data_IF_594137527159
#
_entry.id   IF_594137527159
#
_cell.length_a   1.000
_cell.length_b   1.000
_cell.length_c   1.000
_cell.angle_alpha   90.00
_cell.angle_beta   90.00
_cell.angle_gamma   90.00
#
_symmetry.space_group_name_H-M   'P 1'
#
loop_
_entity.id
_entity.type
_entity.pdbx_description
1 polymer ?
#
# COMPACT_ATOMS: atom_id res chain seq x y z
N UNK A 1 -5.80 -6.07 0.18
CA UNK A 1 -4.68 -5.56 0.73
C UNK A 1 -3.29 -6.60 0.69
N UNK A 2 -2.25 -5.65 0.32
CA UNK A 2 -0.99 -6.48 0.71
C UNK A 2 -0.28 -7.90 -0.51
N UNK A 3 -1.48 -8.33 -0.87
CA UNK A 3 -0.74 -9.41 -2.05
C UNK A 3 -2.18 -9.60 -3.15
N UNK A 4 -2.21 -9.90 -4.12
CA UNK A 4 -2.99 -10.55 -5.09
C UNK A 4 -3.26 -11.35 -5.86
N UNK A 5 -4.06 -11.92 -6.59
CA UNK A 5 -4.61 -12.96 -7.16
C UNK A 5 -3.87 -13.14 -8.08
N UNK A 6 -3.40 -14.94 -8.24
CA UNK A 6 -3.00 -15.28 -9.37
C UNK A 6 -3.57 -14.90 -10.73
N UNK A 7 -2.70 -14.61 -12.14
CA UNK A 7 -3.75 -14.13 -13.04
C UNK A 7 -3.92 -15.39 -13.47
N UNK A 8 -5.41 -15.45 -14.37
CA UNK A 8 -5.67 -16.27 -15.01
C UNK A 8 -5.98 -16.52 -16.43
N UNK A 9 -5.69 -14.86 -16.88
CA UNK A 9 -5.21 -14.87 -18.59
C UNK A 9 -4.19 -14.12 -18.54
N UNK A 10 -3.62 -14.31 -19.76
CA UNK A 10 -1.95 -13.45 -20.04
C UNK A 10 -2.07 -12.63 -21.06
N UNK A 11 -1.83 -11.69 -21.37
CA UNK A 11 -1.89 -11.31 -23.07
C UNK A 11 -0.52 -11.08 -23.44
N UNK A 12 -0.44 -11.15 -24.59
CA UNK A 12 1.01 -10.71 -25.68
C UNK A 12 1.58 -9.05 -24.88
N UNK A 13 2.36 -9.31 -24.50
CA UNK A 13 2.60 -7.80 -24.12
C UNK A 13 4.00 -7.20 -25.17
N UNK A 14 3.65 -6.48 -26.02
CA UNK A 14 4.11 -5.94 -26.91
C UNK A 14 4.34 -4.59 -27.07
N UNK A 15 4.97 -3.50 -26.53
CA UNK A 15 5.09 -2.30 -25.96
C UNK A 15 4.18 -1.18 -27.37
N UNK A 16 4.71 -1.62 -28.41
CA UNK A 16 4.52 -0.53 -29.39
C UNK A 16 2.58 -1.03 -29.90
N UNK A 17 1.71 -1.88 -29.22
CA UNK A 17 0.65 -2.01 -29.56
C UNK A 17 -0.09 -1.42 -28.76
N UNK A 18 0.16 -0.95 -27.46
CA UNK A 18 -0.09 -0.10 -26.37
C UNK A 18 -0.33 1.49 -26.40
N UNK A 19 -1.47 1.87 -26.41
CA UNK A 19 -1.48 3.04 -26.54
C UNK A 19 -0.89 4.38 -25.24
N UNK A 20 -0.46 3.83 -23.71
CA UNK A 20 0.76 4.03 -23.06
C UNK A 20 1.39 3.18 -22.46
N UNK A 21 2.26 3.32 -22.22
CA UNK A 21 3.30 2.17 -21.42
C UNK A 21 4.20 3.02 -20.65
N UNK A 22 4.80 2.41 -19.44
CA UNK A 22 6.06 2.67 -18.81
C UNK A 22 6.84 2.17 -19.48
N UNK A 23 8.11 2.69 -19.21
CA UNK A 23 9.28 1.83 -19.54
C UNK A 23 9.59 0.39 -19.23
N UNK A 24 10.28 -0.65 -19.95
CA UNK A 24 9.68 -2.15 -19.90
C UNK A 24 10.45 -2.36 -17.96
N UNK A 25 11.80 -1.64 -17.22
CA UNK A 25 12.23 -1.88 -16.40
C UNK A 25 11.86 -1.48 -14.93
N UNK A 26 10.37 -0.55 -15.12
CA UNK A 26 9.23 -0.27 -14.58
C UNK A 26 8.36 -1.78 -14.39
N UNK A 27 7.89 -2.43 -15.16
CA UNK A 27 7.57 -3.55 -15.08
C UNK A 27 7.93 -4.31 -14.53
N UNK A 28 9.41 -4.91 -14.98
CA UNK A 28 10.24 -5.85 -14.35
C UNK A 28 10.91 -5.76 -13.23
N UNK A 29 10.85 -4.24 -12.76
CA UNK A 29 11.38 -4.36 -11.40
C UNK A 29 11.12 -5.23 -10.53
N UNK A 30 12.47 -5.91 -9.54
CA UNK A 30 12.67 -6.91 -8.55
C UNK A 30 11.24 -6.75 -7.58
N UNK A 31 11.54 -5.84 -6.74
CA UNK A 31 10.50 -5.58 -5.97
C UNK A 31 9.94 -3.99 -6.77
N UNK A 32 8.64 -3.93 -6.39
CA UNK A 32 7.67 -2.61 -6.35
C UNK A 32 6.27 -2.81 -6.04
N UNK A 33 5.39 -2.06 -5.98
CA UNK A 33 4.34 -1.58 -5.11
C UNK A 33 3.20 -1.46 -6.06
N UNK A 34 2.06 -1.84 -6.24
CA UNK A 34 1.17 -2.26 -7.27
C UNK A 34 0.10 -1.26 -6.14
N UNK A 35 -0.61 0.18 -6.66
CA UNK A 35 -1.55 0.56 -6.19
C UNK A 35 -2.52 0.56 -7.04
N UNK A 36 -4.18 0.58 -6.27
CA UNK A 36 -5.28 0.67 -7.29
C UNK A 36 -5.29 2.31 -7.28
N UNK A 37 -5.74 2.80 -8.52
CA UNK A 37 -5.67 4.40 -8.78
C UNK A 37 -6.56 5.09 -8.55
N UNK A 38 -8.13 4.24 -8.51
CA UNK A 38 -9.53 4.92 -8.45
C UNK A 38 -9.89 3.67 -6.75
N UNK A 39 -10.30 4.60 -6.00
CA UNK A 39 -10.50 3.98 -4.73
C UNK A 39 -10.52 5.30 -3.91
N UNK A 40 -11.91 4.85 -2.69
CA UNK A 40 -12.38 5.53 -1.56
C UNK A 40 -11.24 5.50 -0.85
N UNK A 41 -10.21 4.78 -0.65
CA UNK A 41 -9.16 4.04 0.08
C UNK A 41 -7.70 3.75 -0.42
N UNK A 42 -7.12 3.98 0.06
CA UNK A 42 -5.63 3.66 -0.97
C UNK A 42 -5.35 2.38 -0.37
N UNK A 43 -5.31 1.82 -1.42
CA UNK A 43 -4.70 0.06 -1.31
C UNK A 43 -3.82 -0.35 -2.03
N UNK A 44 -2.69 -0.87 -1.55
CA UNK A 44 -1.10 -0.47 -1.93
C UNK A 44 -0.82 -2.38 -1.90
N UNK A 45 -0.05 -3.21 -2.47
CA UNK A 45 -0.06 -4.20 -3.17
C UNK A 45 1.25 -4.95 -3.43
N UNK A 46 2.30 -5.33 -2.37
CA UNK A 46 3.45 -6.08 -3.33
C UNK A 46 3.63 -6.79 -3.96
N UNK A 47 4.64 -6.71 -4.69
CA UNK A 47 5.02 -7.77 -6.69
C UNK A 47 6.70 -7.61 -6.32
N UNK A 48 6.86 -8.97 -6.71
CA UNK A 48 8.05 -9.72 -7.06
C UNK A 48 8.28 -10.33 -7.85
N UNK A 49 7.26 -10.59 -8.55
CA UNK A 49 7.00 -11.37 -9.52
C UNK A 49 7.04 -11.00 -11.12
N UNK A 50 7.16 -9.57 -10.92
CA UNK A 50 7.64 -8.70 -12.24
C UNK A 50 6.03 -8.34 -12.74
N UNK A 51 5.39 -8.25 -12.34
CA UNK A 51 3.59 -8.19 -12.83
C UNK A 51 3.70 -7.08 -14.07
N UNK A 52 3.20 -7.09 -14.73
CA UNK A 52 2.58 -6.02 -15.66
C UNK A 52 1.07 -5.46 -15.30
N UNK A 53 1.32 -4.14 -14.79
CA UNK A 53 -0.17 -3.45 -14.86
C UNK A 53 -0.57 -2.01 -15.78
N UNK A 54 -1.72 -2.23 -15.96
CA UNK A 54 -2.74 -1.71 -16.42
C UNK A 54 -2.97 0.07 -15.77
N UNK A 55 -3.38 0.77 -16.57
CA UNK A 55 -3.72 2.22 -16.08
C UNK A 55 -4.73 2.17 -15.18
N UNK A 56 -5.39 1.21 -14.75
CA UNK A 56 -5.54 1.39 -13.46
C UNK A 56 -5.22 1.14 -12.02
N UNK A 57 -4.53 0.13 -12.26
CA UNK A 57 -3.02 0.03 -11.42
C UNK A 57 -1.86 -0.09 -11.79
N UNK A 58 -1.50 1.06 -10.54
CA UNK A 58 -0.24 2.37 -10.75
C UNK A 58 0.71 1.67 -10.58
N UNK A 59 2.08 1.67 -10.64
CA UNK A 59 3.42 1.58 -9.97
C UNK A 59 3.81 2.35 -9.15
N UNK A 60 4.24 2.05 -7.71
CA UNK A 60 5.64 2.65 -6.95
C UNK A 60 6.69 2.32 -6.83
N UNK A 61 8.05 2.22 -7.24
CA UNK A 61 9.03 1.69 -6.75
C UNK A 61 9.88 2.84 -5.62
N UNK A 62 9.16 2.70 -4.11
CA UNK A 62 10.28 3.55 -3.44
C UNK A 62 11.51 3.72 -3.10
N UNK A 63 12.71 4.96 -3.41
CA UNK A 63 13.61 5.24 -3.26
C UNK A 63 13.62 6.15 -2.12
N UNK A 64 13.36 5.01 -0.99
CA UNK A 64 13.73 6.35 0.32
C UNK A 64 15.15 5.83 0.80
N UNK A 65 16.13 5.97 1.33
CA UNK A 65 17.41 5.54 1.84
C UNK A 65 17.37 4.95 3.01
N UNK A 66 17.65 4.04 3.64
CA UNK A 66 17.51 3.22 4.69
C UNK A 66 16.06 2.90 5.47
N UNK A 67 15.42 2.74 4.15
CA UNK A 67 13.74 2.06 4.37
C UNK A 67 13.54 1.01 3.11
N UNK A 68 13.04 0.03 3.72
CA UNK A 68 12.99 -1.13 3.35
C UNK A 68 11.13 -1.17 2.70
N UNK A 69 10.74 -1.39 1.19
CA UNK A 69 9.69 -1.41 0.35
C UNK A 69 8.78 -1.97 1.49
N UNK A 70 8.80 -3.17 2.38
CA UNK A 70 7.97 -3.65 3.14
C UNK A 70 7.25 -2.81 4.12
N UNK A 71 8.48 -2.22 5.16
CA UNK A 71 8.13 -1.23 5.64
C UNK A 71 6.74 -0.21 5.13
N UNK A 72 7.33 0.85 3.85
CA UNK A 72 6.24 1.45 3.23
C UNK A 72 5.50 0.96 2.66
N UNK A 73 5.04 -0.06 2.71
CA UNK A 73 3.74 -0.55 2.29
C UNK A 73 2.95 -0.81 3.19
N UNK A 74 3.49 -1.25 5.00
CA UNK A 74 2.79 -1.34 5.50
C UNK A 74 2.08 -0.03 5.84
N UNK A 75 2.80 1.08 6.17
CA UNK A 75 2.54 2.63 6.29
C UNK A 75 1.41 3.05 5.28
N UNK A 76 2.11 2.28 4.02
CA UNK A 76 0.70 3.46 2.84
C UNK A 76 -0.30 2.73 3.37
N UNK A 77 -0.87 1.33 3.53
CA UNK A 77 -1.67 0.76 3.82
C UNK A 77 -2.50 1.13 5.09
N UNK A 78 -1.86 2.18 5.91
CA UNK A 78 -2.51 2.19 7.47
C UNK A 78 -3.58 3.25 7.26
N UNK A 79 -3.99 3.09 8.28
CA UNK A 79 -5.68 3.64 8.82
C UNK A 79 -5.13 5.39 8.73
N UNK A 80 -3.91 5.84 9.22
CA UNK A 80 -3.14 7.14 8.90
C UNK A 80 -2.77 7.44 7.59
N UNK A 81 -2.66 6.54 6.91
CA UNK A 81 -2.47 6.99 4.89
C UNK A 81 -4.03 7.06 4.42
N UNK A 82 -4.58 6.48 5.22
CA UNK A 82 -5.91 6.58 4.34
C UNK A 82 -6.75 7.79 5.02
N UNK A 83 -7.03 8.24 6.47
CA UNK A 83 -6.94 9.24 6.56
C UNK A 83 -6.96 10.63 5.88
N UNK A 84 -5.22 10.64 6.35
CA UNK A 84 -4.72 11.91 5.68
C UNK A 84 -4.79 12.09 4.37
N UNK A 85 -4.53 11.05 3.34
CA UNK A 85 -4.75 11.04 1.69
C UNK A 85 -6.70 11.34 1.78
N UNK A 86 -7.41 11.28 2.47
CA UNK A 86 -8.69 11.89 2.38
C UNK A 86 -8.91 12.71 2.62
N UNK A 87 -8.38 13.10 3.90
CA UNK A 87 -8.85 14.60 4.35
C UNK A 87 -7.89 15.56 3.37
N UNK A 88 -7.02 15.36 3.28
CA UNK A 88 -6.39 16.51 2.24
C UNK A 88 -6.74 16.47 0.56
N UNK A 89 -6.69 15.39 0.35
CA UNK A 89 -7.20 15.54 -1.36
C UNK A 89 -8.69 15.72 -1.47
N UNK A 90 -9.80 15.15 -0.71
CA UNK A 90 -10.94 15.06 -1.58
C UNK A 90 -11.25 14.33 -2.86
N UNK A 91 -10.40 13.53 -3.31
CA UNK A 91 -9.87 12.81 -4.58
C UNK A 91 -10.43 11.25 -4.42
N UNK A 92 -11.53 10.57 -5.36
CA UNK A 92 -10.62 9.48 -5.45
C UNK A 92 -9.92 8.37 -6.36
N UNK A 93 -9.20 9.76 -7.32
CA UNK A 93 -8.00 8.87 -7.74
C UNK A 93 -6.76 9.44 -6.90
N UNK A 94 -5.71 8.41 -6.98
CA UNK A 94 -4.71 8.31 -6.10
C UNK A 94 -3.20 8.83 -7.24
N UNK A 95 -3.36 10.36 -6.82
CA UNK A 95 -1.99 10.77 -8.03
C UNK A 95 -1.12 10.41 -7.24
N UNK A 96 0.51 9.99 -7.78
CA UNK A 96 2.05 10.20 -7.58
C UNK A 96 2.01 11.09 -6.22
N UNK A 97 1.54 12.35 -6.87
CA UNK A 97 1.73 13.55 -5.73
C UNK A 97 0.95 13.62 -4.19
N UNK A 98 0.06 12.78 -4.29
CA UNK A 98 -0.77 12.72 -3.05
C UNK A 98 0.13 11.55 -1.70
N UNK A 99 0.84 10.70 -2.80
CA UNK A 99 1.60 9.41 -2.27
C UNK A 99 2.71 10.16 -1.56
N UNK A 100 3.52 10.39 -2.43
CA UNK A 100 5.08 11.68 -2.20
C UNK A 100 4.91 12.74 -1.13
N UNK A 101 3.25 13.60 -0.81
CA UNK A 101 3.40 14.22 0.29
C UNK A 101 2.90 13.40 1.59
N UNK A 102 3.06 12.33 1.78
CA UNK A 102 2.60 11.84 2.65
C UNK A 102 3.51 11.14 3.62
N UNK A 103 4.08 11.95 5.22
CA UNK A 103 5.04 11.63 6.22
C UNK A 103 5.34 10.52 6.11
N UNK A 104 6.44 9.74 6.01
CA UNK A 104 6.55 8.41 6.36
C UNK A 104 7.67 8.13 7.70
N UNK A 105 7.55 7.86 8.71
CA UNK A 105 8.21 7.87 9.67
C UNK A 105 9.51 7.24 9.64
N UNK A 106 10.54 7.97 9.90
CA UNK A 106 11.84 7.31 10.19
C UNK A 106 12.31 6.66 10.65
N UNK A 107 12.47 5.43 11.19
CA UNK A 107 13.08 4.24 11.91
C UNK A 107 13.93 3.93 12.14
N UNK A 108 14.26 2.80 12.94
CA UNK A 108 15.92 2.07 12.79
C UNK A 108 15.31 0.86 11.98
N UNK A 109 16.49 0.24 11.65
CA UNK A 109 15.93 -1.21 10.87
C UNK A 109 15.31 -2.26 11.81
N UNK A 110 16.18 -2.12 12.98
CA UNK A 110 15.12 -3.39 13.61
C UNK A 110 13.83 -3.38 14.20
N UNK A 111 13.58 -1.69 13.97
CA UNK A 111 12.24 -1.65 14.20
C UNK A 111 11.42 -2.00 12.76
N UNK A 112 11.47 -1.61 11.94
CA UNK A 112 11.05 -1.90 10.55
C UNK A 112 10.94 -3.37 10.28
N UNK A 113 12.29 -4.22 10.64
CA UNK A 113 12.19 -5.67 10.71
C UNK A 113 10.52 -6.46 11.46
N UNK A 114 10.30 -5.56 12.64
CA UNK A 114 9.04 -6.22 13.29
C UNK A 114 7.85 -5.91 12.47
N UNK A 115 7.84 -4.84 11.78
CA UNK A 115 6.84 -4.24 11.06
C UNK A 115 7.03 -5.45 9.63
N UNK A 116 8.04 -5.82 9.28
CA UNK A 116 8.19 -6.72 7.72
C UNK A 116 7.80 -7.75 8.19
N UNK A 117 7.94 -8.75 9.21
CA UNK A 117 7.56 -10.01 9.74
C UNK A 117 6.30 -10.28 9.76
N UNK A 118 5.61 -9.13 10.35
CA UNK A 118 4.09 -8.83 10.15
C UNK A 118 3.46 -9.26 9.12
N UNK A 119 3.70 -8.15 7.89
CA UNK A 119 3.99 -7.97 6.43
C UNK A 119 3.68 -9.24 6.02
N UNK A 120 5.11 -9.82 5.75
CA UNK A 120 5.31 -11.23 5.24
C UNK A 120 4.43 -12.52 5.80
N UNK A 121 3.58 -12.42 7.37
CA UNK A 121 3.04 -13.07 7.47
C UNK A 121 1.04 -12.57 6.97
N UNK A 122 0.96 -11.38 6.73
CA UNK A 122 -0.01 -10.97 5.81
C UNK A 122 0.13 -11.59 3.94
N UNK A 123 1.21 -11.66 3.10
CA UNK A 123 1.31 -11.74 2.29
C UNK A 123 1.08 -13.04 1.88
N UNK A 124 1.73 -14.12 2.95
CA UNK A 124 1.91 -15.67 3.02
C UNK A 124 0.70 -16.59 3.64
N UNK A 125 0.03 -15.65 4.20
CA UNK A 125 -1.26 -16.52 4.84
C UNK A 125 -2.48 -16.38 4.38
N UNK A 126 -2.91 -18.10 3.78
CA UNK A 126 -4.43 -18.32 3.10
C UNK A 126 -5.52 -18.39 4.43
N UNK A 127 -5.03 -17.57 6.16
CA UNK A 127 -6.36 -17.83 6.62
C UNK A 127 -7.00 -16.50 7.34
N UNK A 128 -7.76 -16.13 7.73
CA UNK A 128 -8.27 -14.82 8.30
C UNK A 128 -7.34 -13.90 9.11
N UNK A 129 -6.84 -13.16 8.73
CA UNK A 129 -5.66 -12.47 8.91
C UNK A 129 -6.30 -10.62 9.78
N UNK A 130 -7.31 -10.94 10.18
CA UNK A 130 -7.89 -9.52 10.27
C UNK A 130 -7.13 -8.64 11.56
N UNK A 131 -7.10 -9.87 12.79
CA UNK A 131 -6.48 -9.30 13.80
C UNK A 131 -4.56 -8.75 13.81
N UNK A 132 -3.97 -9.66 12.61
CA UNK A 132 -2.50 -9.38 12.41
C UNK A 132 -2.70 -7.89 11.33
N UNK A 133 -3.61 -7.35 10.64
CA UNK A 133 -4.08 -6.45 10.17
C UNK A 133 -4.36 -5.16 11.15
N UNK A 134 -5.25 -5.33 12.41
CA UNK A 134 -5.33 -4.58 13.48
C UNK A 134 -4.12 -4.16 14.12
N UNK A 135 -3.74 -5.49 14.70
CA UNK A 135 -2.08 -4.89 15.03
C UNK A 135 -1.32 -4.35 14.52
N UNK A 136 -0.74 -4.63 13.10
CA UNK A 136 -0.16 -3.76 12.09
C UNK A 136 -0.41 -2.27 12.17
N UNK A 137 -1.77 -2.28 12.43
CA UNK A 137 -2.01 -0.83 11.81
C UNK A 137 -2.12 0.10 13.32
N UNK A 138 -2.07 -0.93 14.55
CA UNK A 138 -1.97 -0.34 15.26
C UNK A 138 -0.55 0.21 15.34
N UNK A 139 0.63 -0.81 15.25
CA UNK A 139 1.97 -0.89 15.05
C UNK A 139 2.45 1.10 14.56
N UNK A 140 1.89 0.76 13.10
CA UNK A 140 1.93 2.09 12.62
C UNK A 140 1.95 3.41 12.96
N UNK A 141 0.36 3.36 13.48
CA UNK A 141 -0.35 4.95 14.42
C UNK A 141 0.53 4.86 15.37
N UNK A 142 1.11 4.13 16.42
CA UNK A 142 1.83 4.27 17.65
C UNK A 142 3.45 5.37 16.74
N UNK A 143 3.90 5.13 15.50
CA UNK A 143 5.02 5.65 14.72
C UNK A 143 4.20 7.36 14.98
N UNK A 144 3.42 8.00 14.77
CA UNK A 144 3.03 8.72 14.55
C UNK A 144 2.49 9.59 15.55
N UNK A 145 2.61 9.12 16.79
CA UNK A 145 2.55 9.67 18.40
C UNK A 145 1.27 10.05 18.48
N UNK A 146 0.10 9.40 17.90
CA UNK A 146 -0.94 10.13 18.03
C UNK A 146 -1.49 9.93 19.03
N UNK A 147 -2.61 11.14 19.88
CA UNK A 147 -3.19 11.17 21.13
C UNK A 147 -4.44 10.17 20.47
N UNK A 148 -4.74 9.36 22.02
CA UNK A 148 -6.33 8.63 22.21
C UNK A 148 -7.61 9.00 20.93
N UNK A 149 -7.83 10.57 21.31
CA UNK A 149 -8.76 11.37 20.76
C UNK A 149 -8.70 11.63 18.92
N UNK A 150 -7.17 11.23 18.97
CA UNK A 150 -6.46 11.66 17.18
C UNK A 150 -7.02 10.16 16.57
N UNK A 151 -6.74 8.93 17.77
CA UNK A 151 -6.97 7.56 17.10
C UNK A 151 -8.53 7.46 16.65
N UNK A 152 -8.91 7.95 17.57
CA UNK A 152 -10.46 7.90 17.36
C UNK A 152 -11.16 8.54 16.43
N UNK A 153 -11.02 10.02 16.60
CA UNK A 153 -11.20 10.61 15.05
C UNK A 153 -10.79 9.82 13.55
N UNK A 154 -9.83 9.35 13.73
CA UNK A 154 -9.37 8.65 12.20
C UNK A 154 -10.24 7.34 12.77
N UNK A 155 -10.55 6.60 13.41
CA UNK A 155 -11.52 5.09 12.93
C UNK A 155 -12.61 5.71 12.79
N UNK A 156 -13.31 6.92 13.26
CA UNK A 156 -14.84 7.54 13.21
C UNK A 156 -14.98 7.91 11.91
N UNK A 157 -13.67 8.56 11.45
CA UNK A 157 -14.30 8.91 10.12
C UNK A 157 -13.92 8.33 8.64
N UNK A 158 -13.37 6.88 8.92
CA UNK A 158 -12.84 5.73 8.04
C UNK A 158 -13.91 4.60 8.75
N UNK A 159 -14.91 4.91 9.68
CA UNK A 159 -15.66 3.76 9.64
C UNK A 159 -16.43 3.00 8.29
N UNK A 160 -17.22 4.33 7.97
CA UNK A 160 -18.33 4.00 6.74
C UNK A 160 -17.19 3.24 5.55
N UNK A 161 -15.53 3.25 5.49
CA UNK A 161 -15.20 3.10 4.56
C UNK A 161 -14.55 1.61 4.45
N UNK A 162 -14.78 0.61 5.64
CA UNK A 162 -14.79 -1.02 5.22
C UNK A 162 -13.16 -0.82 5.51
N UNK A 163 -12.48 -0.18 5.73
CA UNK A 163 -10.46 -0.42 5.39
C UNK A 163 -10.19 -1.70 4.99
N UNK A 164 -10.98 -3.10 5.92
CA UNK A 164 -10.69 -4.24 6.07
C UNK A 164 -11.06 -5.02 5.07
N UNK A 165 -12.33 -4.69 4.79
CA UNK A 165 -13.55 -5.93 4.09
C UNK A 165 -12.53 -5.72 2.35
N UNK A 166 -12.03 -4.44 2.42
CA UNK A 166 -11.39 -4.62 0.65
C UNK A 166 -10.13 -5.49 0.61
N UNK A 167 -9.79 -6.21 1.59
CA UNK A 167 -8.72 -7.41 1.31
C UNK A 167 -9.56 -8.88 1.51
N UNK A 168 -10.79 -8.70 0.94
CA UNK A 168 -11.53 -10.43 0.43
C UNK A 168 -11.37 -10.31 -0.51
#
# INVERSE_FOLDING_TARGET
KYSYRNPKNYIKFTPELFQQVAPVEIYRAEEKLLYRFIGKVPVFTYDNNKTLSLNSCNIVIPQIEGMHIKYILAVLNSSVAAFYINKKFHSVKLLRSHIESFPIPVISSEKQENIIKKVDCIINSNKNIYNLYTELDTDIMSLYKLSKNQIETIYNALSDKNLFLAAR
#
